data_IF_014173637487
#
_entry.id   IF_014173637487
#
_cell.length_a   1.000
_cell.length_b   1.000
_cell.length_c   1.000
_cell.angle_alpha   90.00
_cell.angle_beta   90.00
_cell.angle_gamma   90.00
#
_symmetry.space_group_name_H-M   'P 1'
#
loop_
_entity.id
_entity.type
_entity.pdbx_description
1 polymer ?
#
# COMPACT_ATOMS: atom_id res chain seq x y z
N UNK A 1 -4.60 27.47 -22.42
CA UNK A 1 -3.26 26.64 -23.63
C UNK A 1 -3.93 25.03 -23.45
N UNK A 2 -4.94 24.66 -24.21
CA UNK A 2 -5.30 23.38 -24.57
C UNK A 2 -4.32 22.79 -25.36
N UNK A 3 -3.97 21.85 -24.93
CA UNK A 3 -2.51 21.35 -25.62
C UNK A 3 -3.16 19.50 -25.79
N UNK A 4 -2.75 18.86 -26.68
CA UNK A 4 -3.15 17.63 -26.85
C UNK A 4 -3.18 16.55 -25.26
N UNK A 5 -2.49 17.34 -24.57
CA UNK A 5 -1.96 16.26 -23.70
C UNK A 5 -3.35 16.47 -22.65
N UNK A 6 -3.95 17.71 -22.98
CA UNK A 6 -5.14 18.29 -22.19
C UNK A 6 -6.48 17.23 -22.26
N UNK A 7 -6.32 16.85 -24.22
CA UNK A 7 -7.84 16.09 -24.06
C UNK A 7 -6.98 14.53 -23.90
N UNK A 8 -6.33 13.97 -23.90
CA UNK A 8 -6.14 12.50 -23.13
C UNK A 8 -5.85 12.13 -22.02
N UNK A 9 -5.94 13.42 -21.08
CA UNK A 9 -6.55 13.19 -19.57
C UNK A 9 -7.61 13.40 -19.42
N UNK A 10 -8.13 14.31 -19.88
CA UNK A 10 -10.01 14.13 -19.58
C UNK A 10 -10.64 12.90 -19.87
N UNK A 11 -9.94 12.65 -21.26
CA UNK A 11 -10.73 11.06 -21.89
C UNK A 11 -10.64 10.02 -20.77
N UNK A 12 -9.33 9.88 -19.80
CA UNK A 12 -9.29 8.89 -19.04
C UNK A 12 -9.01 8.88 -17.38
N UNK A 13 -9.69 10.72 -17.30
CA UNK A 13 -10.46 10.62 -16.08
C UNK A 13 -12.34 10.24 -16.57
N UNK A 14 -12.71 10.42 -17.56
CA UNK A 14 -14.00 9.95 -17.74
C UNK A 14 -14.15 8.59 -17.71
N UNK A 15 -13.07 7.85 -18.23
CA UNK A 15 -12.69 6.47 -18.00
C UNK A 15 -12.47 5.84 -16.87
N UNK A 16 -12.05 6.56 -15.85
CA UNK A 16 -11.72 5.77 -14.82
C UNK A 16 -13.31 5.72 -14.42
N UNK A 17 -13.78 7.06 -14.10
CA UNK A 17 -14.88 7.58 -13.06
C UNK A 17 -15.88 6.51 -13.62
N UNK A 18 -16.14 6.13 -15.03
CA UNK A 18 -17.12 5.45 -15.43
C UNK A 18 -17.04 3.81 -15.11
N UNK A 19 -15.46 3.92 -15.03
CA UNK A 19 -15.27 2.27 -14.86
C UNK A 19 -15.35 2.13 -13.14
N UNK A 20 -14.61 2.73 -12.52
CA UNK A 20 -14.92 3.10 -11.16
C UNK A 20 -16.55 3.43 -10.52
N UNK A 21 -17.28 2.15 -10.23
CA UNK A 21 -18.72 2.60 -10.29
C UNK A 21 -19.01 1.55 -8.50
N UNK A 22 -19.83 1.71 -8.08
CA UNK A 22 -20.39 1.25 -6.75
C UNK A 22 -20.33 1.20 -5.88
N UNK A 23 -18.94 2.36 -5.14
CA UNK A 23 -18.08 2.18 -3.57
C UNK A 23 -19.23 3.65 -3.09
N UNK A 24 -19.70 3.37 -1.89
CA UNK A 24 -20.07 4.59 -1.06
C UNK A 24 -19.98 5.87 -1.44
N UNK A 25 -18.51 5.76 -0.91
CA UNK A 25 -17.47 6.98 -0.97
C UNK A 25 -16.59 7.70 -2.04
N UNK A 26 -17.22 7.34 -3.56
CA UNK A 26 -16.70 7.94 -4.48
C UNK A 26 -17.78 8.41 -4.95
N UNK A 27 -18.00 9.58 -5.57
CA UNK A 27 -18.68 10.29 -6.25
C UNK A 27 -19.20 10.01 -7.16
N UNK A 28 -20.04 9.53 -7.57
CA UNK A 28 -21.60 9.34 -8.60
C UNK A 28 -21.08 9.91 -9.72
N UNK A 29 -20.47 9.19 -10.95
CA UNK A 29 -20.71 9.67 -12.43
C UNK A 29 -21.60 9.22 -13.28
N UNK A 30 -22.52 10.27 -13.74
CA UNK A 30 -23.75 9.81 -14.64
C UNK A 30 -23.53 9.81 -16.20
N UNK A 31 -22.34 11.11 -16.68
CA UNK A 31 -22.83 10.64 -17.95
C UNK A 31 -21.32 11.56 -18.44
N UNK A 32 -20.65 11.72 -19.72
CA UNK A 32 -19.97 12.11 -19.95
C UNK A 32 -20.18 12.89 -21.24
N UNK A 33 -20.44 14.19 -22.00
CA UNK A 33 -20.81 14.84 -23.28
C UNK A 33 -19.59 15.63 -23.38
N UNK A 34 -19.50 16.18 -24.94
CA UNK A 34 -18.75 16.87 -25.67
C UNK A 34 -19.42 17.58 -26.75
N UNK A 35 -19.00 19.18 -26.77
CA UNK A 35 -19.65 19.47 -27.87
C UNK A 35 -18.15 20.21 -28.37
N UNK A 36 -18.23 21.06 -29.57
CA UNK A 36 -17.14 21.79 -30.00
C UNK A 36 -16.05 22.67 -29.62
N UNK A 37 -16.44 22.89 -28.16
CA UNK A 37 -15.14 23.28 -27.50
C UNK A 37 -14.78 23.01 -26.04
N UNK A 38 -16.01 22.29 -25.21
CA UNK A 38 -16.23 20.95 -23.75
C UNK A 38 -16.05 20.26 -23.93
N UNK A 39 -15.46 19.40 -22.60
CA UNK A 39 -16.39 18.31 -22.63
C UNK A 39 -16.79 18.45 -21.00
N UNK A 40 -18.59 17.94 -20.81
CA UNK A 40 -19.23 18.15 -19.66
C UNK A 40 -19.09 16.70 -18.96
N UNK A 41 -18.77 16.75 -18.09
CA UNK A 41 -18.56 14.96 -16.78
C UNK A 41 -19.49 15.39 -16.11
N UNK A 42 -20.84 14.89 -16.19
CA UNK A 42 -21.69 15.06 -15.37
C UNK A 42 -21.62 14.04 -13.97
N UNK A 43 -21.88 14.79 -12.97
CA UNK A 43 -21.68 13.79 -11.73
C UNK A 43 -22.36 13.99 -10.72
N UNK A 44 -22.89 13.47 -9.43
CA UNK A 44 -23.03 13.92 -8.01
C UNK A 44 -23.07 14.71 -7.35
N UNK A 45 -23.54 16.31 -7.06
CA UNK A 45 -23.57 17.42 -6.40
C UNK A 45 -23.52 17.12 -5.03
N UNK A 46 -22.44 17.54 -4.71
CA UNK A 46 -21.85 17.88 -3.17
C UNK A 46 -22.06 18.78 -2.65
N UNK A 47 -23.29 19.34 -1.90
CA UNK A 47 -23.15 19.99 -1.38
C UNK A 47 -23.35 20.66 -0.08
N UNK A 48 -22.46 19.77 0.49
CA UNK A 48 -21.98 19.55 2.43
C UNK A 48 -20.53 20.44 2.31
N UNK A 49 -19.87 21.00 1.28
CA UNK A 49 -18.63 21.75 1.85
C UNK A 49 -17.07 20.99 1.48
N UNK A 50 -16.30 20.84 1.75
CA UNK A 50 -14.69 20.12 1.79
C UNK A 50 -14.81 19.92 3.01
N UNK A 51 -13.59 18.77 3.66
CA UNK A 51 -13.68 17.90 4.39
C UNK A 51 -12.74 18.99 5.47
N UNK A 52 -12.08 20.10 5.11
CA UNK A 52 -11.39 20.79 6.41
C UNK A 52 -12.61 21.64 6.56
N UNK A 53 -13.13 22.51 5.59
CA UNK A 53 -14.10 23.29 6.16
C UNK A 53 -15.22 22.93 6.65
N UNK A 54 -15.71 21.74 6.63
CA UNK A 54 -16.39 21.49 7.40
C UNK A 54 -15.73 21.00 8.72
N UNK A 55 -14.62 20.16 8.85
CA UNK A 55 -13.88 20.19 10.13
C UNK A 55 -13.54 21.83 11.08
N UNK A 56 -13.24 22.79 10.18
CA UNK A 56 -12.85 24.03 10.82
C UNK A 56 -14.06 24.95 11.55
N UNK A 57 -15.45 24.61 10.86
CA UNK A 57 -16.76 25.15 11.37
C UNK A 57 -16.91 24.28 12.89
N UNK A 58 -16.33 23.65 13.30
CA UNK A 58 -16.75 22.88 14.46
C UNK A 58 -15.82 23.19 15.35
N UNK A 59 -15.13 24.57 15.40
CA UNK A 59 -14.37 25.28 16.56
C UNK A 59 -13.60 24.90 16.75
N UNK A 60 -12.57 23.97 15.84
CA UNK A 60 -10.84 24.02 15.74
C UNK A 60 -10.34 22.65 16.94
N UNK A 61 -11.48 22.25 17.75
CA UNK A 61 -10.75 21.08 18.46
C UNK A 61 -11.00 19.40 17.76
N UNK A 62 -10.71 19.25 16.65
CA UNK A 62 -10.72 17.59 16.62
C UNK A 62 -10.03 16.89 17.59
N UNK A 63 -10.86 15.87 17.76
CA UNK A 63 -10.51 14.66 18.74
C UNK A 63 -10.74 13.77 18.06
N UNK A 64 -9.17 12.91 18.49
CA UNK A 64 -8.49 11.50 17.59
C UNK A 64 -10.00 10.64 16.63
N UNK A 65 -11.08 10.76 17.75
CA UNK A 65 -12.05 9.61 17.22
C UNK A 65 -12.71 10.37 16.54
N UNK A 66 -13.08 11.43 16.10
CA UNK A 66 -13.57 12.19 14.88
C UNK A 66 -12.68 11.93 13.36
N UNK A 67 -11.18 11.71 13.85
CA UNK A 67 -10.36 11.68 12.82
C UNK A 67 -10.36 10.37 12.85
N UNK A 68 -10.42 8.83 12.92
CA UNK A 68 -10.40 7.74 12.57
C UNK A 68 -11.94 7.79 11.95
N UNK A 69 -13.53 8.40 11.91
CA UNK A 69 -14.02 8.31 11.11
C UNK A 69 -14.32 9.00 9.57
N UNK A 70 -13.44 9.83 9.88
CA UNK A 70 -12.98 10.77 8.17
C UNK A 70 -11.97 9.07 7.48
N UNK A 71 -10.99 8.97 8.32
CA UNK A 71 -9.89 8.57 7.70
C UNK A 71 -10.07 6.74 7.36
N UNK A 72 -10.76 6.32 8.05
CA UNK A 72 -11.45 5.20 7.77
C UNK A 72 -12.46 5.74 6.52
N UNK A 73 -13.35 6.23 5.68
CA UNK A 73 -13.66 6.34 5.33
C UNK A 73 -13.01 6.69 4.07
N UNK A 74 -11.61 7.27 3.83
CA UNK A 74 -10.57 7.82 2.73
C UNK A 74 -9.75 6.67 2.13
N UNK A 75 -9.81 5.76 3.46
CA UNK A 75 -9.22 4.22 3.33
C UNK A 75 -9.68 3.48 2.66
N UNK A 76 -11.46 3.47 2.78
CA UNK A 76 -12.10 2.42 2.29
C UNK A 76 -12.31 2.75 0.83
N UNK A 77 -12.59 4.06 0.54
CA UNK A 77 -12.90 4.05 -1.31
C UNK A 77 -11.34 3.80 -1.83
N UNK A 78 -10.64 4.58 -0.89
CA UNK A 78 -8.82 3.99 -1.82
C UNK A 78 -8.81 2.57 -1.93
N UNK A 79 -8.47 1.97 -0.80
CA UNK A 79 -8.39 0.17 -0.89
C UNK A 79 -9.77 -0.15 -2.20
N UNK A 80 -10.40 0.34 -2.06
CA UNK A 80 -11.27 -0.07 -3.38
C UNK A 80 -10.87 0.41 -4.66
N UNK A 81 -10.07 1.77 -4.67
CA UNK A 81 -9.68 2.21 -6.08
C UNK A 81 -8.19 1.09 -6.33
N UNK A 82 -7.43 1.49 -5.60
CA UNK A 82 -6.16 0.38 -5.00
C UNK A 82 -6.45 -1.35 -5.69
N UNK A 83 -7.66 -1.76 -5.67
CA UNK A 83 -8.00 -3.10 -5.86
C UNK A 83 -8.35 -2.97 -7.22
N UNK A 84 -8.95 -2.53 -7.46
CA UNK A 84 -9.21 -2.22 -9.15
C UNK A 84 -7.78 -1.49 -9.99
N UNK A 85 -6.87 -1.24 -8.91
CA UNK A 85 -5.44 -0.95 -10.04
C UNK A 85 -5.22 0.63 -10.73
N UNK A 86 -6.25 1.12 -9.82
CA UNK A 86 -6.13 2.61 -9.97
C UNK A 86 -5.73 3.20 -8.85
N UNK A 87 -4.56 4.66 -9.01
CA UNK A 87 -4.05 5.27 -8.42
C UNK A 87 -4.56 6.66 -8.55
N UNK A 88 -4.91 7.65 -7.22
CA UNK A 88 -5.25 8.72 -8.10
C UNK A 88 -4.30 9.71 -7.68
N UNK A 89 -3.35 9.81 -7.36
CA UNK A 89 -2.14 10.86 -6.99
C UNK A 89 -2.15 12.38 -6.94
N UNK A 90 -3.77 12.38 -6.15
CA UNK A 90 -3.72 13.62 -5.79
C UNK A 90 -4.91 13.90 -4.43
N UNK A 91 -4.77 13.20 -3.45
CA UNK A 91 -4.99 13.23 -2.47
C UNK A 91 -4.81 14.31 -1.64
N UNK A 92 -6.06 14.92 -1.67
CA UNK A 92 -5.84 16.05 -0.79
C UNK A 92 -7.27 16.31 -0.27
N UNK A 93 -7.09 17.39 1.42
CA UNK A 93 -8.40 17.80 2.10
C UNK A 93 -9.72 18.13 0.47
N UNK A 94 -9.27 18.94 -0.15
CA UNK A 94 -9.83 19.41 -1.05
C UNK A 94 -10.50 18.68 -2.29
N UNK A 95 -10.36 17.82 -2.16
CA UNK A 95 -10.69 16.63 -3.14
C UNK A 95 -11.74 15.57 -1.96
N UNK A 96 -11.88 15.85 -1.30
CA UNK A 96 -13.00 15.24 0.20
C UNK A 96 -14.42 15.91 -0.11
N UNK A 97 -15.31 15.61 -0.68
CA UNK A 97 -16.55 16.86 -0.19
C UNK A 97 -17.35 15.92 0.51
N UNK A 98 -18.45 16.80 1.34
CA UNK A 98 -19.62 15.35 1.36
C UNK A 98 -20.65 16.15 0.51
N UNK A 99 -21.74 15.10 0.84
CA UNK A 99 -22.98 14.57 -0.22
C UNK A 99 -24.11 15.86 -0.04
N UNK A 100 -24.23 15.82 1.48
CA UNK A 100 -25.44 16.97 1.61
C UNK A 100 -24.78 17.71 3.34
N UNK A 101 -25.10 18.77 3.50
CA UNK A 101 -24.99 19.78 4.71
C UNK A 101 -25.26 18.97 5.98
N UNK A 102 -26.13 17.52 6.03
CA UNK A 102 -26.73 16.92 7.10
C UNK A 102 -25.21 16.47 7.55
N UNK A 103 -25.06 16.51 9.33
CA UNK A 103 -23.98 16.26 9.54
C UNK A 103 -23.52 14.71 10.13
N UNK A 104 -24.58 13.49 9.42
CA UNK A 104 -24.74 12.81 8.73
C UNK A 104 -24.08 11.89 7.31
N UNK A 105 -23.76 12.90 6.85
CA UNK A 105 -23.81 12.72 5.32
C UNK A 105 -22.57 12.01 4.69
N UNK A 106 -22.30 11.22 3.92
CA UNK A 106 -21.37 10.68 3.17
C UNK A 106 -20.35 11.76 2.50
N UNK A 107 -19.22 11.73 2.93
CA UNK A 107 -18.10 11.83 2.42
C UNK A 107 -17.61 11.55 1.06
N UNK A 108 -17.10 11.89 0.00
CA UNK A 108 -17.00 11.60 -1.50
C UNK A 108 -15.96 11.78 -1.79
N UNK A 109 -15.12 10.86 -2.55
CA UNK A 109 -13.53 11.12 -3.15
C UNK A 109 -14.10 11.95 -4.69
N UNK A 110 -13.53 12.96 -5.40
CA UNK A 110 -13.54 13.82 -6.12
C UNK A 110 -12.67 13.94 -6.98
N UNK A 111 -12.60 14.11 -8.23
CA UNK A 111 -11.41 14.66 -9.04
C UNK A 111 -10.71 13.41 -9.44
N UNK A 112 -10.50 13.10 -10.25
CA UNK A 112 -9.98 11.85 -10.97
C UNK A 112 -8.94 12.36 -12.32
N UNK A 113 -8.56 13.58 -12.44
CA UNK A 113 -8.19 14.38 -13.28
C UNK A 113 -6.79 13.64 -13.36
N UNK A 114 -5.55 14.23 -12.12
CA UNK A 114 -4.52 12.86 -12.57
C UNK A 114 -4.72 11.41 -12.13
N UNK A 115 -5.46 10.90 -12.11
CA UNK A 115 -5.08 9.51 -11.99
C UNK A 115 -5.22 8.57 -13.17
N UNK A 116 -4.58 7.32 -12.79
CA UNK A 116 -3.98 6.49 -13.79
C UNK A 116 -4.35 4.79 -13.46
N UNK A 117 -4.50 4.26 -14.19
CA UNK A 117 -4.24 2.87 -14.30
C UNK A 117 -2.92 2.67 -14.07
N UNK A 118 -2.59 1.42 -12.91
CA UNK A 118 -1.63 0.63 -12.62
C UNK A 118 -0.87 -0.28 -13.32
N UNK A 119 -0.86 -0.96 -14.07
CA UNK A 119 -0.42 -2.71 -14.67
C UNK A 119 0.41 -3.71 -13.26
N UNK A 120 0.35 -4.40 -13.17
CA UNK A 120 1.14 -5.46 -12.50
C UNK A 120 2.10 -5.43 -12.98
N UNK A 121 3.22 -5.38 -11.66
CA UNK A 121 4.84 -4.69 -11.90
C UNK A 121 5.32 -3.41 -12.73
N UNK A 122 3.85 -2.13 -12.52
CA UNK A 122 4.40 -0.68 -13.35
C UNK A 122 4.38 -0.02 -12.36
N UNK A 123 5.38 1.06 -12.32
CA UNK A 123 5.87 2.17 -11.97
C UNK A 123 5.69 3.15 -12.85
N UNK A 124 5.00 4.20 -12.02
CA UNK A 124 4.94 5.45 -13.07
C UNK A 124 5.95 6.79 -13.24
N UNK A 125 6.69 7.62 -13.34
CA UNK A 125 7.84 8.13 -14.12
C UNK A 125 7.58 9.92 -14.02
N UNK A 126 6.09 10.49 -13.94
CA UNK A 126 5.80 11.36 -13.89
C UNK A 126 5.87 12.00 -12.46
N UNK A 127 5.54 13.49 -12.77
CA UNK A 127 5.93 14.07 -11.49
C UNK A 127 4.18 15.03 -11.34
N UNK A 128 3.69 14.68 -10.66
CA UNK A 128 2.20 15.13 -10.29
C UNK A 128 1.42 14.82 -9.02
N UNK A 129 0.70 16.27 -8.84
CA UNK A 129 0.09 16.10 -7.43
C UNK A 129 0.55 17.63 -6.56
N UNK A 130 -0.33 17.70 -5.77
CA UNK A 130 -0.09 18.82 -5.10
C UNK A 130 1.11 18.91 -4.01
N UNK A 131 1.97 19.95 -3.75
CA UNK A 131 3.33 19.92 -3.50
C UNK A 131 2.94 19.46 -1.98
N UNK A 132 2.48 19.78 -1.11
CA UNK A 132 2.33 19.09 0.33
C UNK A 132 1.59 17.67 0.85
N UNK A 133 1.32 16.93 -0.48
CA UNK A 133 0.62 16.19 -0.28
C UNK A 133 1.38 14.79 -1.12
N UNK A 134 2.95 15.51 -1.94
CA UNK A 134 3.28 14.20 -2.94
C UNK A 134 4.52 13.58 -2.36
N UNK A 135 4.36 12.05 -2.62
CA UNK A 135 4.86 11.18 -2.06
C UNK A 135 6.69 11.18 -2.31
N UNK A 136 7.97 11.33 -1.66
CA UNK A 136 8.75 10.63 -2.26
C UNK A 136 9.46 10.33 -3.00
N UNK A 137 9.32 9.02 -3.04
CA UNK A 137 8.93 8.00 -4.22
C UNK A 137 8.22 8.89 -5.94
N UNK A 138 7.38 9.70 -5.77
CA UNK A 138 6.77 10.58 -7.05
C UNK A 138 8.53 11.47 -7.24
N UNK A 139 8.78 12.12 -6.35
CA UNK A 139 9.91 12.92 -7.06
C UNK A 139 10.97 12.23 -7.37
N UNK A 140 11.05 11.44 -7.45
CA UNK A 140 12.00 9.93 -7.99
C UNK A 140 11.66 9.52 -9.17
N UNK A 141 10.76 9.98 -9.91
CA UNK A 141 10.16 9.45 -10.75
C UNK A 141 9.69 7.64 -10.64
N UNK A 142 9.56 7.29 -10.16
CA UNK A 142 9.43 5.82 -9.81
C UNK A 142 8.31 5.07 -8.56
N UNK A 143 7.00 5.08 -8.77
CA UNK A 143 5.91 5.18 -7.62
C UNK A 143 4.79 4.58 -8.19
N UNK A 144 4.13 3.75 -7.54
CA UNK A 144 3.13 3.60 -8.03
C UNK A 144 1.36 3.49 -6.93
N UNK A 145 0.71 2.49 -6.14
CA UNK A 145 -0.26 2.67 -5.12
C UNK A 145 0.11 3.07 -3.82
N UNK A 146 1.45 2.85 -3.60
CA UNK A 146 2.13 3.57 -2.57
C UNK A 146 1.73 5.08 -2.06
N UNK A 147 2.08 6.12 -3.37
CA UNK A 147 1.95 7.36 -3.28
C UNK A 147 0.82 7.56 -2.91
N UNK A 148 -0.78 7.40 -2.90
CA UNK A 148 -1.67 8.12 -2.30
C UNK A 148 -1.81 7.66 -1.01
N UNK A 149 -1.08 6.69 -0.23
CA UNK A 149 -0.61 5.98 1.10
C UNK A 149 0.38 7.52 1.91
N UNK A 150 0.97 7.79 1.17
CA UNK A 150 1.79 8.84 1.78
C UNK A 150 0.84 10.14 2.25
N UNK A 151 0.21 10.15 1.13
CA UNK A 151 -0.75 11.93 0.81
C UNK A 151 -1.71 11.69 1.95
N UNK A 152 -2.39 9.84 2.34
CA UNK A 152 -3.67 9.94 3.35
C UNK A 152 -2.75 10.07 4.75
N UNK A 153 -1.37 9.43 4.77
CA UNK A 153 -0.40 9.42 5.79
C UNK A 153 -0.51 11.38 6.21
N UNK A 154 -0.77 12.39 5.22
CA UNK A 154 -0.14 14.04 5.38
C UNK A 154 -1.45 14.37 5.71
N UNK A 155 -2.72 14.04 5.23
CA UNK A 155 -3.89 14.57 5.33
C UNK A 155 -4.62 13.94 7.33
N UNK A 156 -4.16 12.82 7.44
CA UNK A 156 -4.03 12.19 9.34
C UNK A 156 -3.18 13.01 9.84
N UNK A 157 -1.79 12.96 9.67
CA UNK A 157 -1.85 14.48 10.42
C UNK A 157 -1.66 15.48 10.48
N UNK A 158 -2.51 15.82 9.49
CA UNK A 158 -2.94 17.37 9.69
C UNK A 158 -4.43 17.22 10.38
N UNK A 159 -5.35 16.21 10.68
CA UNK A 159 -6.44 16.11 10.99
C UNK A 159 -6.30 16.21 12.70
N UNK A 160 -5.02 15.26 12.73
CA UNK A 160 -4.78 15.06 14.20
C UNK A 160 -4.09 16.27 15.08
N UNK A 161 -3.03 17.55 14.17
CA UNK A 161 -2.21 18.34 14.87
C UNK A 161 -2.68 19.17 14.61
N UNK A 162 -3.46 19.95 12.99
CA UNK A 162 -3.78 21.14 12.57
C UNK A 162 -3.09 21.64 11.40
N UNK A 163 -1.73 20.60 11.70
CA UNK A 163 -0.17 21.57 11.05
C UNK A 163 0.16 20.57 10.05
N UNK A 164 1.14 21.21 8.94
CA UNK A 164 1.91 20.15 7.77
C UNK A 164 2.82 19.33 8.13
N UNK A 165 3.37 18.36 8.30
CA UNK A 165 4.69 17.54 8.75
C UNK A 165 5.49 18.08 7.83
N UNK A 166 5.80 18.68 6.38
CA UNK A 166 6.60 19.13 5.78
C UNK A 166 6.15 20.62 5.09
N UNK A 167 7.26 21.70 5.73
CA UNK A 167 7.02 23.13 5.38
C UNK A 167 8.24 23.46 4.73
N UNK A 168 7.91 24.88 3.98
CA UNK A 168 9.04 25.58 3.86
C UNK A 168 8.19 26.62 2.82
N UNK A 169 8.71 27.97 2.59
CA UNK A 169 8.29 28.90 2.22
C UNK A 169 7.80 28.71 0.30
N UNK A 170 8.55 28.15 0.03
CA UNK A 170 8.54 27.67 -1.20
C UNK A 170 8.59 26.11 -1.81
N UNK A 171 7.88 25.97 -2.61
CA UNK A 171 8.00 24.28 -3.30
C UNK A 171 8.81 23.56 -3.08
N UNK A 172 10.27 24.18 -3.77
CA UNK A 172 11.40 23.74 -3.78
C UNK A 172 12.01 22.84 -2.51
N UNK A 173 11.68 23.91 -1.41
CA UNK A 173 12.08 23.38 -0.18
C UNK A 173 10.82 22.55 0.46
N UNK A 174 9.89 22.58 0.55
CA UNK A 174 8.66 21.65 0.64
C UNK A 174 9.55 19.93 -0.22
N UNK A 175 9.62 20.06 -1.18
CA UNK A 175 10.32 18.63 -1.64
C UNK A 175 11.80 18.32 -0.90
N UNK A 176 12.64 19.39 -0.59
CA UNK A 176 13.89 19.22 -0.18
C UNK A 176 13.14 18.55 1.69
N UNK A 177 11.54 19.12 2.02
CA UNK A 177 11.97 18.44 3.55
C UNK A 177 10.96 16.65 3.68
N UNK A 178 10.08 17.00 2.21
CA UNK A 178 9.54 15.43 1.76
C UNK A 178 10.52 14.60 1.89
N UNK A 179 11.59 14.82 1.31
CA UNK A 179 12.88 14.02 1.05
C UNK A 179 13.56 13.43 2.15
N UNK A 180 14.39 14.83 2.54
CA UNK A 180 14.79 15.04 4.14
C UNK A 180 14.69 15.00 5.32
N UNK A 181 13.53 15.37 5.79
CA UNK A 181 13.04 15.69 7.20
C UNK A 181 11.88 14.54 7.61
N UNK A 182 12.37 14.07 8.44
CA UNK A 182 10.88 13.33 8.98
C UNK A 182 9.80 14.34 10.04
N UNK A 183 8.37 13.83 9.82
CA UNK A 183 7.02 14.85 10.74
C UNK A 183 7.60 14.57 12.35
N UNK A 184 7.51 15.85 12.59
CA UNK A 184 7.60 16.12 14.36
C UNK A 184 6.48 15.54 15.12
N UNK A 185 7.27 14.76 16.09
CA UNK A 185 6.23 14.14 16.69
C UNK A 185 5.84 14.88 18.86
N UNK A 186 7.08 15.67 18.64
CA UNK A 186 7.24 16.45 19.91
C UNK A 186 6.54 17.60 19.88
N UNK A 187 6.11 18.30 19.13
CA UNK A 187 5.30 19.66 18.98
C UNK A 187 3.65 19.11 19.29
N UNK A 188 2.97 20.65 20.22
CA UNK A 188 1.46 20.03 20.78
C UNK A 188 0.74 20.03 19.22
N UNK A 189 -0.44 19.31 19.50
CA UNK A 189 -0.67 18.35 20.38
C UNK A 189 -0.42 16.96 20.72
N UNK A 190 0.43 16.70 20.11
CA UNK A 190 1.15 15.06 19.99
C UNK A 190 1.64 14.18 20.77
N UNK A 191 2.35 15.08 21.83
CA UNK A 191 2.52 14.07 23.02
C UNK A 191 0.98 14.53 23.86
N UNK A 192 0.38 14.52 23.97
CA UNK A 192 -1.09 13.93 24.10
C UNK A 192 -1.90 13.00 23.32
N UNK A 193 -1.79 12.69 22.47
CA UNK A 193 -2.17 11.46 21.42
C UNK A 193 -1.43 10.45 21.69
N UNK A 194 -2.56 9.55 21.26
CA UNK A 194 -2.29 8.37 22.03
C UNK A 194 -1.12 7.38 20.87
N UNK A 195 -0.60 6.32 21.53
CA UNK A 195 0.80 5.67 20.87
C UNK A 195 0.11 4.71 19.42
N UNK A 196 -1.06 4.56 19.19
CA UNK A 196 -1.72 3.84 18.26
C UNK A 196 -1.67 4.51 16.94
N UNK A 197 -2.11 6.34 17.82
CA UNK A 197 -2.08 7.18 16.56
C UNK A 197 -1.07 7.57 16.07
N UNK A 198 0.10 7.77 16.90
CA UNK A 198 1.51 8.31 16.34
C UNK A 198 2.23 7.04 15.24
N UNK A 199 1.87 5.90 16.43
CA UNK A 199 2.59 4.69 15.30
C UNK A 199 1.82 4.77 13.96
N UNK A 200 0.25 4.82 13.81
CA UNK A 200 -0.06 4.78 12.71
C UNK A 200 0.46 5.89 11.35
N UNK A 201 0.63 6.90 12.07
CA UNK A 201 0.99 7.95 11.29
C UNK A 201 2.31 7.76 10.69
N UNK A 202 3.38 7.31 11.52
CA UNK A 202 4.66 7.32 11.37
C UNK A 202 4.67 6.06 9.78
N UNK A 203 3.63 4.82 10.22
CA UNK A 203 3.52 3.79 9.23
C UNK A 203 3.01 4.23 7.88
N UNK A 204 2.48 5.25 8.02
CA UNK A 204 1.88 6.16 6.81
C UNK A 204 2.99 6.73 5.75
N UNK A 205 3.74 7.55 6.81
CA UNK A 205 4.59 8.46 5.95
C UNK A 205 5.91 7.85 5.86
N UNK A 206 6.03 6.57 6.11
CA UNK A 206 7.08 5.75 6.05
C UNK A 206 8.03 6.14 4.32
N UNK A 207 9.15 7.13 4.57
CA UNK A 207 9.74 7.24 3.71
C UNK A 207 10.32 6.27 2.01
N UNK A 208 10.10 5.12 2.73
CA UNK A 208 10.39 3.95 1.99
C UNK A 208 9.33 3.10 1.62
N UNK A 209 8.63 3.43 0.67
CA UNK A 209 7.47 3.06 0.26
C UNK A 209 7.03 1.87 0.17
N UNK A 210 8.09 0.69 0.31
CA UNK A 210 7.88 -0.90 0.62
C UNK A 210 7.71 -1.27 2.27
N UNK A 211 7.99 0.07 3.07
CA UNK A 211 7.64 -0.36 4.07
C UNK A 211 6.19 0.10 4.57
N UNK A 212 5.47 1.04 3.68
CA UNK A 212 4.45 1.86 4.12
C UNK A 212 3.58 0.73 3.76
N UNK A 213 2.19 0.91 4.80
CA UNK A 213 1.11 0.18 5.30
C UNK A 213 0.18 0.46 3.48
N UNK A 214 -0.53 -0.97 3.04
CA UNK A 214 -1.20 -0.57 2.08
C UNK A 214 -2.64 0.39 2.59
N UNK A 215 -3.60 0.52 2.24
CA UNK A 215 -4.97 0.99 2.67
C UNK A 215 -5.68 -0.23 3.67
N UNK A 216 -5.96 -1.44 3.28
CA UNK A 216 -6.18 -2.24 4.03
C UNK A 216 -5.72 -2.62 4.92
N UNK A 217 -4.37 -2.48 4.95
CA UNK A 217 -3.59 -2.69 6.17
C UNK A 217 -3.53 -1.72 7.36
N UNK A 218 -4.21 -0.32 7.14
CA UNK A 218 -4.06 0.50 7.66
C UNK A 218 -5.66 0.61 8.13
N UNK A 219 -6.53 0.06 7.88
CA UNK A 219 -8.01 -0.37 8.03
C UNK A 219 -7.89 -1.37 9.01
N UNK A 220 -6.86 -2.43 9.14
CA UNK A 220 -6.55 -3.32 10.19
C UNK A 220 -6.10 -2.84 11.26
N UNK A 221 -5.33 -1.95 11.11
CA UNK A 221 -4.30 -1.08 11.97
C UNK A 221 -4.70 -0.75 13.43
N UNK A 222 -4.22 -0.95 14.62
CA UNK A 222 -5.17 -0.77 16.47
C UNK A 222 -5.76 0.25 16.46
N UNK A 223 -5.01 1.47 15.81
CA UNK A 223 -5.66 2.71 16.00
C UNK A 223 -7.65 2.97 15.34
N UNK A 224 -7.55 1.81 14.11
CA UNK A 224 -9.07 2.32 13.74
C UNK A 224 -9.43 0.96 13.49
N UNK A 225 -9.12 -0.35 14.12
CA UNK A 225 -9.84 -1.58 14.22
C UNK A 225 -10.92 -1.83 15.11
N UNK A 226 -11.60 -2.46 14.63
CA UNK A 226 -12.73 -2.72 14.84
C UNK A 226 -13.52 -3.81 14.15
N UNK A 227 -14.08 -4.93 15.54
CA UNK A 227 -14.13 -6.26 14.51
C UNK A 227 -14.86 -6.50 14.43
N UNK A 228 -16.03 -5.57 13.88
CA UNK A 228 -17.41 -5.34 13.45
C UNK A 228 -17.20 -4.95 11.91
N UNK A 229 -16.18 -4.21 11.60
CA UNK A 229 -15.93 -4.03 10.35
C UNK A 229 -15.36 -4.52 9.72
N UNK A 230 -15.83 -5.40 7.93
CA UNK A 230 -15.09 -5.96 7.39
C UNK A 230 -13.89 -5.48 6.53
N UNK A 231 -12.97 -6.28 6.48
CA UNK A 231 -11.82 -5.22 5.56
C UNK A 231 -11.99 -5.60 4.25
N UNK A 232 -11.43 -4.82 3.35
CA UNK A 232 -12.09 -5.39 1.64
C UNK A 232 -10.83 -5.76 1.40
N UNK A 233 -10.82 -6.57 0.31
CA UNK A 233 -9.59 -7.64 -0.40
C UNK A 233 -8.26 -6.86 -0.64
N UNK A 234 -7.21 -6.88 -0.12
CA UNK A 234 -5.76 -6.34 -0.61
C UNK A 234 -5.41 -7.15 -1.68
N UNK A 235 -5.00 -6.12 -2.47
CA UNK A 235 -4.31 -6.42 -3.87
C UNK A 235 -2.64 -6.99 -3.81
N UNK A 236 -2.38 -6.68 -2.67
CA UNK A 236 -1.07 -6.81 -2.27
C UNK A 236 -0.99 -8.58 -1.72
N UNK A 237 -1.65 -9.28 -1.06
CA UNK A 237 -1.51 -10.07 -1.27
C UNK A 237 -1.55 -11.56 -2.31
N UNK A 238 -2.50 -10.67 -3.44
CA UNK A 238 -2.23 -11.05 -4.63
C UNK A 238 -0.55 -11.27 -5.13
N UNK A 239 0.21 -10.00 -5.20
CA UNK A 239 1.46 -9.96 -5.64
C UNK A 239 2.54 -10.66 -4.49
N UNK A 240 2.39 -11.03 -3.34
CA UNK A 240 2.92 -11.71 -2.57
C UNK A 240 2.74 -13.39 -2.86
N UNK A 241 1.83 -13.72 -2.74
CA UNK A 241 0.88 -15.04 -2.75
C UNK A 241 2.05 -15.50 -4.35
N UNK A 242 1.91 -14.40 -6.07
CA UNK A 242 2.10 -14.83 -6.79
C UNK A 242 3.84 -15.18 -6.64
N UNK A 243 4.95 -13.69 -5.80
CA UNK A 243 6.10 -13.91 -5.82
C UNK A 243 6.58 -14.92 -5.19
N UNK A 244 5.83 -16.34 -4.03
CA UNK A 244 6.40 -16.59 -3.20
C UNK A 244 5.86 -18.26 -4.15
N UNK A 245 4.66 -18.26 -4.86
CA UNK A 245 4.47 -19.29 -5.88
C UNK A 245 5.67 -19.27 -6.71
N UNK A 246 6.59 -18.37 -7.31
CA UNK A 246 7.89 -18.61 -7.85
C UNK A 246 9.33 -18.14 -7.08
N UNK A 247 9.39 -17.94 -5.89
CA UNK A 247 10.23 -18.21 -5.02
C UNK A 247 10.97 -19.60 -5.18
N UNK A 248 12.07 -19.91 -4.63
CA UNK A 248 12.64 -20.79 -4.40
C UNK A 248 12.67 -21.81 -2.93
N UNK A 249 13.17 -22.84 -2.67
CA UNK A 249 12.36 -24.25 -1.78
C UNK A 249 12.84 -22.88 -0.74
N UNK A 250 14.61 -22.95 -0.66
CA UNK A 250 14.89 -21.70 0.20
C UNK A 250 14.37 -20.69 0.79
N UNK A 251 13.80 -19.79 -0.55
CA UNK A 251 12.90 -18.48 -0.06
C UNK A 251 12.03 -18.50 0.36
N UNK A 252 11.51 -20.23 0.60
CA UNK A 252 9.84 -20.01 0.70
C UNK A 252 9.85 -20.76 2.63
N UNK A 253 11.19 -21.40 2.67
CA UNK A 253 11.67 -21.55 3.83
C UNK A 253 11.88 -20.63 5.12
N UNK A 254 12.74 -19.68 4.77
CA UNK A 254 12.64 -18.25 5.27
C UNK A 254 11.65 -18.00 5.41
N UNK A 255 10.59 -17.56 4.35
CA UNK A 255 9.17 -16.79 4.66
C UNK A 255 8.28 -17.57 5.49
N UNK A 256 8.33 -19.17 5.71
CA UNK A 256 7.47 -20.06 6.80
C UNK A 256 8.19 -19.48 7.84
N UNK A 257 9.78 -19.66 8.27
CA UNK A 257 10.11 -19.46 9.59
C UNK A 257 10.04 -18.20 10.39
N UNK A 258 10.06 -16.91 8.96
CA UNK A 258 9.27 -15.96 9.73
C UNK A 258 7.61 -15.86 9.99
N UNK A 259 6.95 -16.15 9.38
CA UNK A 259 5.37 -16.33 9.50
C UNK A 259 5.24 -17.22 10.75
N UNK A 260 6.27 -18.45 11.30
CA UNK A 260 5.77 -19.02 12.71
C UNK A 260 6.13 -17.88 13.61
N UNK A 261 7.02 -16.96 13.59
CA UNK A 261 7.50 -16.07 14.74
C UNK A 261 6.32 -15.07 14.66
N UNK A 262 5.14 -14.64 14.09
CA UNK A 262 4.31 -13.93 13.94
C UNK A 262 3.64 -14.44 15.75
N UNK A 263 3.00 -12.47 15.80
CA UNK A 263 2.01 -13.10 16.99
C UNK A 263 0.68 -12.87 16.46
N UNK A 264 -0.66 -13.13 17.25
CA UNK A 264 -1.65 -13.61 16.60
C UNK A 264 -2.75 -11.77 16.31
N UNK A 265 -1.78 -10.45 17.30
CA UNK A 265 -2.05 -9.67 16.75
C UNK A 265 -1.93 -9.22 15.39
N UNK A 266 -0.47 -9.96 14.55
CA UNK A 266 -0.17 -9.67 13.31
C UNK A 266 -0.59 -10.44 12.28
N UNK A 267 -1.27 -11.43 12.85
CA UNK A 267 -1.64 -12.59 11.95
C UNK A 267 -3.91 -11.98 11.67
N UNK A 268 -4.03 -10.81 12.35
CA UNK A 268 -5.47 -10.91 12.42
C UNK A 268 -5.85 -10.13 11.35
N UNK A 269 -4.95 -9.20 10.58
CA UNK A 269 -5.04 -8.79 8.79
C UNK A 269 -4.89 -9.91 8.03
N UNK A 270 -4.16 -11.03 8.25
CA UNK A 270 -3.80 -12.59 7.32
C UNK A 270 -5.13 -12.92 7.25
N UNK A 271 -5.45 -13.17 8.43
CA UNK A 271 -6.88 -14.39 8.63
C UNK A 271 -7.97 -13.56 8.36
N UNK A 272 -8.15 -12.07 8.15
CA UNK A 272 -9.16 -11.51 7.62
C UNK A 272 -9.05 -11.77 6.43
N UNK A 273 -7.85 -11.40 5.48
CA UNK A 273 -7.56 -11.73 3.92
C UNK A 273 -7.77 -13.27 3.40
N UNK A 274 -7.47 -14.30 4.32
CA UNK A 274 -7.36 -15.58 4.30
C UNK A 274 -8.97 -15.74 3.85
N UNK A 275 -9.55 -15.67 4.92
CA UNK A 275 -11.45 -15.74 5.10
C UNK A 275 -12.19 -14.86 3.80
N UNK A 276 -11.86 -13.46 3.23
CA UNK A 276 -11.89 -13.34 1.75
C UNK A 276 -12.20 -13.91 0.87
N UNK A 277 -11.07 -15.01 1.22
CA UNK A 277 -10.86 -16.24 -0.10
C UNK A 277 -11.78 -17.34 0.06
N UNK A 278 -12.61 -17.79 1.12
CA UNK A 278 -13.14 -18.62 1.29
C UNK A 278 -13.11 -19.86 1.17
N UNK A 279 -12.13 -19.70 2.63
CA UNK A 279 -11.36 -21.24 2.02
C UNK A 279 -12.50 -22.77 2.11
N UNK A 280 -11.82 -23.57 1.51
CA UNK A 280 -13.40 -24.59 1.13
C UNK A 280 -13.26 -25.22 2.37
N UNK A 281 -14.18 -26.50 2.79
CA UNK A 281 -14.33 -27.36 3.72
C UNK A 281 -12.80 -28.02 4.44
N UNK A 282 -11.75 -28.21 3.57
CA UNK A 282 -10.40 -28.66 4.50
C UNK A 282 -9.39 -27.38 4.76
N UNK A 283 -10.29 -25.77 4.75
CA UNK A 283 -9.58 -24.84 5.57
C UNK A 283 -8.67 -24.76 4.67
N UNK A 284 -8.40 -24.77 3.08
CA UNK A 284 -7.92 -24.47 2.14
C UNK A 284 -7.81 -23.79 1.15
N UNK A 285 -7.24 -22.38 0.92
CA UNK A 285 -7.18 -22.14 -0.50
C UNK A 285 -7.04 -22.37 -1.91
N UNK A 286 -7.66 -22.08 -2.62
CA UNK A 286 -6.67 -22.75 -4.23
C UNK A 286 -6.53 -21.41 -4.95
N UNK A 287 -6.42 -22.06 -6.29
CA UNK A 287 -6.45 -20.85 -7.47
C UNK A 287 -7.45 -20.16 -7.69
N UNK A 288 -8.90 -20.87 -8.11
CA UNK A 288 -9.96 -20.68 -7.93
C UNK A 288 -10.36 -19.70 -6.84
N UNK A 289 -10.70 -19.93 -6.04
CA UNK A 289 -10.61 -19.08 -4.95
C UNK A 289 -9.98 -17.69 -4.77
N UNK A 290 -8.44 -17.52 -5.30
CA UNK A 290 -8.18 -15.97 -5.86
C UNK A 290 -8.66 -15.36 -6.81
N UNK A 291 -9.27 -16.82 -7.63
CA UNK A 291 -9.96 -15.64 -9.05
C UNK A 291 -11.44 -15.34 -8.40
N UNK A 292 -11.68 -16.10 -8.02
CA UNK A 292 -13.76 -16.20 -7.78
C UNK A 292 -13.84 -14.65 -6.93
N UNK A 293 -12.77 -14.37 -5.93
CA UNK A 293 -12.81 -13.36 -4.50
C UNK A 293 -12.53 -12.02 -5.95
N UNK A 294 -11.27 -12.07 -6.14
CA UNK A 294 -10.28 -11.09 -7.37
C UNK A 294 -12.17 -10.72 -8.33
N UNK A 295 -13.04 -11.60 -8.65
CA UNK A 295 -14.04 -11.33 -9.97
C UNK A 295 -14.86 -10.51 -9.12
N UNK A 296 -15.42 -11.35 -7.71
CA UNK A 296 -16.46 -10.68 -6.87
C UNK A 296 -16.00 -9.18 -6.94
N UNK A 297 -15.13 -8.74 -6.55
CA UNK A 297 -14.78 -7.41 -6.10
C UNK A 297 -14.48 -6.28 -7.11
N UNK A 298 -14.44 -6.90 -8.59
CA UNK A 298 -14.15 -6.20 -10.02
C UNK A 298 -15.00 -5.65 -10.34
N UNK A 299 -14.37 -4.44 -10.46
CA UNK A 299 -15.28 -3.46 -11.97
C UNK A 299 -14.71 -3.29 -13.36
N UNK A 300 -15.25 -2.75 -14.22
CA UNK A 300 -14.52 -2.33 -15.62
C UNK A 300 -13.30 -1.87 -15.47
N UNK A 301 -12.71 -1.09 -14.61
CA UNK A 301 -11.36 -0.46 -13.96
C UNK A 301 -10.54 -1.59 -13.86
N UNK A 302 -10.52 -2.70 -13.50
CA UNK A 302 -9.99 -4.13 -13.24
C UNK A 302 -9.51 -4.59 -14.22
N UNK A 303 -10.05 -4.68 -15.56
CA UNK A 303 -9.68 -5.00 -17.03
C UNK A 303 -9.03 -4.34 -17.68
N UNK A 304 -9.04 -2.84 -17.42
CA UNK A 304 -8.34 -1.80 -18.02
C UNK A 304 -6.70 -1.73 -17.51
N UNK A 305 -6.94 -1.95 -16.20
CA UNK A 305 -5.25 -2.01 -15.27
C UNK A 305 -5.32 -3.20 -15.66
N UNK A 306 -5.69 -4.62 -15.95
CA UNK A 306 -5.11 -5.76 -16.22
C UNK A 306 -4.51 -6.47 -14.78
N UNK A 307 -5.60 -6.10 -13.85
CA UNK A 307 -4.79 -6.40 -12.32
C UNK A 307 -5.32 -7.91 -12.44
N UNK A 308 -6.43 -8.67 -13.56
CA UNK A 308 -6.58 -10.01 -13.28
C UNK A 308 -5.36 -10.88 -13.85
N UNK A 309 -4.68 -9.83 -14.23
CA UNK A 309 -3.13 -11.01 -14.87
C UNK A 309 -2.74 -11.14 -13.63
N UNK A 310 -2.60 -10.94 -12.45
CA UNK A 310 -1.85 -11.17 -11.26
C UNK A 310 -2.71 -12.93 -11.31
N UNK A 311 -3.61 -13.24 -11.59
CA UNK A 311 -4.44 -14.34 -11.05
C UNK A 311 -3.23 -15.52 -11.88
N UNK A 312 -3.19 -15.30 -13.41
CA UNK A 312 -2.40 -15.89 -14.78
C UNK A 312 -1.02 -16.77 -14.16
N UNK A 313 -0.73 -15.62 -13.30
CA UNK A 313 1.01 -15.51 -12.86
C UNK A 313 0.82 -16.60 -11.75
N UNK A 314 -0.22 -16.83 -11.31
CA UNK A 314 -0.43 -17.91 -9.83
C UNK A 314 -0.50 -19.43 -10.56
N UNK A 315 -0.49 -19.60 -11.77
CA UNK A 315 -0.81 -20.73 -12.39
C UNK A 315 0.05 -21.80 -11.64
N UNK A 316 1.33 -21.96 -11.00
CA UNK A 316 1.66 -22.66 -10.37
C UNK A 316 0.69 -23.23 -8.93
N UNK A 317 -0.17 -22.51 -8.43
CA UNK A 317 -1.34 -22.82 -7.49
C UNK A 317 -2.81 -23.81 -8.22
N UNK A 318 -2.24 -24.29 -9.45
CA UNK A 318 -3.62 -24.93 -9.95
C UNK A 318 -4.04 -26.23 -9.71
N UNK A 319 -3.10 -26.82 -9.52
CA UNK A 319 -2.69 -28.46 -8.80
C UNK A 319 -2.37 -28.70 -7.43
N UNK A 320 -2.28 -27.57 -6.55
CA UNK A 320 -2.76 -27.28 -5.17
C UNK A 320 -3.28 -26.70 -4.48
N UNK A 321 -3.35 -26.33 -2.80
CA UNK A 321 -4.27 -25.73 -2.08
C UNK A 321 -3.02 -25.41 -1.08
N UNK A 322 -3.23 -24.03 -0.20
CA UNK A 322 -2.32 -23.70 0.97
C UNK A 322 -3.73 -23.64 2.04
N UNK A 323 -2.89 -23.99 3.09
CA UNK A 323 -4.02 -23.80 4.71
C UNK A 323 -3.19 -22.67 4.68
N UNK A 324 -3.93 -22.29 6.08
CA UNK A 324 -3.67 -21.06 6.87
C UNK A 324 -2.30 -20.66 6.92
N UNK A 325 -0.97 -21.47 7.36
CA UNK A 325 -0.19 -21.70 7.71
C UNK A 325 0.86 -21.13 6.08
N UNK A 326 0.73 -22.43 5.41
CA UNK A 326 1.30 -21.70 3.98
C UNK A 326 0.87 -20.26 3.65
N UNK A 327 -0.21 -20.02 3.78
CA UNK A 327 -0.98 -19.12 3.30
C UNK A 327 -0.38 -17.50 4.07
N UNK A 328 -0.08 -17.58 4.95
CA UNK A 328 0.98 -16.54 6.01
C UNK A 328 2.31 -16.29 5.43
N UNK A 329 2.65 -17.69 5.33
CA UNK A 329 4.16 -17.51 4.75
C UNK A 329 4.59 -17.48 3.06
N UNK A 330 2.97 -17.09 2.39
CA UNK A 330 2.91 -16.49 1.07
C UNK A 330 2.63 -15.26 1.45
N UNK A 331 2.03 -14.66 1.98
CA UNK A 331 1.23 -13.06 2.31
C UNK A 331 2.01 -12.51 3.49
N UNK A 332 3.15 -12.35 3.51
CA UNK A 332 3.72 -11.80 4.73
C UNK A 332 4.64 -10.68 3.37
N UNK A 333 4.84 -9.26 4.15
CA UNK A 333 6.07 -8.65 3.57
C UNK A 333 6.72 -8.09 3.95
N UNK A 334 8.13 -8.73 4.72
CA UNK A 334 9.56 -8.57 5.51
C UNK A 334 9.77 -7.00 5.78
N UNK A 335 9.27 -6.33 4.49
CA UNK A 335 9.86 -5.21 4.39
C UNK A 335 8.88 -3.86 5.09
N UNK A 336 7.46 -4.34 5.54
CA UNK A 336 6.47 -4.13 6.34
C UNK A 336 6.52 -4.30 7.66
N UNK A 337 6.88 -5.63 7.90
CA UNK A 337 7.18 -6.58 9.09
C UNK A 337 8.22 -5.39 9.82
N UNK A 338 9.14 -5.08 9.19
CA UNK A 338 10.87 -4.19 9.77
C UNK A 338 9.91 -3.30 10.57
N UNK A 339 8.99 -1.98 10.30
CA UNK A 339 8.93 -0.78 11.31
C UNK A 339 8.32 -1.20 12.44
N UNK A 340 7.55 -2.82 12.69
CA UNK A 340 6.97 -2.94 13.52
C UNK A 340 8.01 -3.06 15.28
N UNK A 341 7.12 -2.28 16.40
CA UNK A 341 8.20 -2.00 17.59
C UNK A 341 9.01 -3.80 18.01
N UNK A 342 8.23 -4.43 17.65
CA UNK A 342 8.41 -6.03 18.02
C UNK A 342 9.53 -6.43 16.69
N UNK A 343 9.58 -5.94 16.04
CA UNK A 343 10.51 -6.76 14.66
C UNK A 343 12.01 -7.32 15.41
N UNK A 344 12.47 -6.76 16.44
CA UNK A 344 13.70 -7.94 16.50
C UNK A 344 13.59 -9.21 16.99
N UNK A 345 12.83 -9.56 18.19
CA UNK A 345 11.99 -10.46 18.67
C UNK A 345 11.35 -11.08 17.18
N UNK A 346 10.67 -10.73 16.66
CA UNK A 346 9.80 -11.23 15.38
C UNK A 346 11.58 -11.86 14.58
N UNK A 347 12.07 -11.00 14.39
CA UNK A 347 13.51 -11.77 13.40
C UNK A 347 13.88 -12.93 14.47
N UNK A 348 14.36 -12.52 15.15
CA UNK A 348 14.96 -13.42 16.16
C UNK A 348 14.56 -14.95 16.21
N UNK A 349 13.14 -14.82 16.71
CA UNK A 349 12.68 -15.74 16.91
C UNK A 349 12.37 -16.77 15.41
N UNK A 350 12.25 -15.84 14.47
CA UNK A 350 12.00 -16.32 13.13
C UNK A 350 13.80 -17.10 12.63
N UNK A 351 14.34 -16.83 12.73
CA UNK A 351 16.04 -17.26 12.63
C UNK A 351 16.14 -18.66 13.11
N UNK A 352 15.83 -18.53 14.85
CA UNK A 352 15.70 -20.08 15.34
C UNK A 352 14.73 -21.19 14.62
N UNK A 353 13.68 -20.61 14.84
CA UNK A 353 13.03 -21.66 13.53
C UNK A 353 13.77 -21.95 12.23
N UNK A 354 14.16 -21.17 11.23
CA UNK A 354 14.82 -21.35 10.17
C UNK A 354 15.89 -22.24 10.54
N UNK A 355 16.95 -22.30 11.58
CA UNK A 355 18.07 -22.78 12.08
C UNK A 355 17.84 -24.18 12.29
N UNK A 356 16.47 -24.57 12.40
CA UNK A 356 16.01 -26.28 12.51
C UNK A 356 15.32 -26.73 11.41
N UNK A 357 14.73 -25.73 11.00
CA UNK A 357 14.21 -26.66 9.41
C UNK A 357 14.46 -26.10 8.23
N UNK A 358 15.06 -25.04 7.93
CA UNK A 358 14.91 -24.51 6.50
C UNK A 358 16.41 -23.93 6.11
N UNK A 359 17.55 -23.51 7.78
CA UNK A 359 18.92 -22.94 7.67
C UNK A 359 19.94 -24.10 6.80
N UNK A 360 19.89 -24.47 5.85
CA UNK A 360 21.02 -25.52 4.94
C UNK A 360 22.30 -24.93 4.83
N UNK A 361 22.91 -25.95 4.12
CA UNK A 361 24.34 -25.57 4.10
C UNK A 361 24.72 -24.75 2.46
N UNK A 362 25.33 -24.13 2.17
CA UNK A 362 24.79 -22.98 1.29
C UNK A 362 26.43 -22.49 0.41
N UNK A 363 26.50 -22.62 -0.73
CA UNK A 363 28.23 -22.10 -1.43
C UNK A 363 27.41 -20.56 -1.36
N UNK A 364 28.43 -19.40 -1.60
CA UNK A 364 28.29 -18.36 -2.40
C UNK A 364 27.14 -18.20 -3.53
N UNK A 365 28.25 -19.40 -4.72
CA UNK A 365 27.58 -19.73 -5.86
C UNK A 365 26.08 -19.38 -5.96
N UNK A 366 25.75 -20.78 -5.17
CA UNK A 366 24.42 -20.92 -4.96
C UNK A 366 23.69 -19.96 -3.99
N UNK A 367 24.24 -19.46 -3.16
CA UNK A 367 23.33 -18.20 -2.37
C UNK A 367 22.94 -17.16 -3.36
N UNK A 368 24.26 -16.92 -4.49
CA UNK A 368 23.88 -15.73 -5.85
C UNK A 368 23.00 -15.94 -6.50
N UNK A 369 23.17 -17.22 -6.85
CA UNK A 369 22.21 -17.75 -7.92
C UNK A 369 20.39 -17.41 -6.84
N UNK A 370 20.43 -17.86 -5.58
CA UNK A 370 19.07 -17.40 -4.84
C UNK A 370 19.12 -16.34 -5.34
N UNK A 371 19.42 -15.62 -5.32
CA UNK A 371 18.85 -13.78 -5.51
C UNK A 371 19.17 -13.16 -6.64
N UNK A 372 19.44 -14.44 -7.53
CA UNK A 372 19.61 -14.02 -9.12
C UNK A 372 20.78 -12.51 -9.41
N UNK A 373 22.07 -13.08 -8.69
CA UNK A 373 23.47 -12.17 -8.55
C UNK A 373 24.14 -12.80 -9.30
N UNK A 374 24.91 -11.80 -10.14
CA UNK A 374 26.47 -12.29 -10.68
C UNK A 374 27.82 -12.32 -9.53
N UNK A 375 28.50 -12.38 -10.39
CA UNK A 375 29.95 -13.08 -9.15
C UNK A 375 30.72 -11.79 -8.56
N UNK A 376 29.54 -10.53 -9.35
CA UNK A 376 30.59 -9.58 -8.09
C UNK A 376 29.83 -9.11 -7.27
N UNK A 377 28.56 -9.80 -6.58
CA UNK A 377 28.24 -9.87 -5.53
C UNK A 377 28.72 -10.20 -4.75
N UNK A 378 29.82 -11.38 -4.55
CA UNK A 378 30.33 -12.51 -4.03
C UNK A 378 30.96 -12.23 -2.72
N UNK A 379 31.47 -10.99 -2.86
CA UNK A 379 32.41 -10.37 -1.53
C UNK A 379 31.49 -9.70 -0.68
N UNK A 380 30.17 -9.17 -0.63
CA UNK A 380 29.09 -9.17 0.03
C UNK A 380 28.77 -10.28 0.40
N UNK A 381 27.99 -10.79 -0.24
CA UNK A 381 27.62 -12.52 0.07
C UNK A 381 28.11 -13.22 1.05
N UNK A 382 29.41 -13.19 1.39
CA UNK A 382 30.38 -14.09 2.27
C UNK A 382 30.47 -13.53 3.74
N UNK A 383 29.51 -12.62 4.24
CA UNK A 383 29.73 -12.09 4.83
C UNK A 383 28.04 -12.71 5.61
N UNK A 384 27.55 -13.16 4.82
CA UNK A 384 26.42 -13.62 5.18
C UNK A 384 26.20 -15.19 5.23
N UNK A 385 27.14 -15.95 5.06
CA UNK A 385 27.22 -17.50 5.50
C UNK A 385 28.38 -17.10 6.64
N UNK A 386 28.00 -17.84 7.52
CA UNK A 386 28.75 -18.27 8.73
C UNK A 386 30.25 -19.69 8.42
N UNK A 387 31.42 -19.48 8.74
CA UNK A 387 32.30 -19.66 8.48
C UNK A 387 32.14 -21.58 9.40
N UNK A 388 31.51 -21.44 10.35
CA UNK A 388 32.15 -22.51 10.70
C UNK A 388 31.05 -23.58 10.58
N UNK A 389 30.17 -23.32 9.59
CA UNK A 389 29.13 -24.55 9.40
C UNK A 389 28.34 -24.69 7.71
N UNK A 390 28.94 -23.01 7.06
CA UNK A 390 28.28 -22.57 5.68
C UNK A 390 26.81 -22.54 5.67
N UNK A 391 25.78 -22.51 6.76
CA UNK A 391 24.79 -21.86 6.85
C UNK A 391 24.52 -20.01 6.77
N UNK A 392 23.16 -20.20 6.61
CA UNK A 392 23.42 -18.53 6.82
C UNK A 392 23.37 -18.05 8.29
N UNK A 393 24.07 -16.78 8.12
CA UNK A 393 23.94 -16.28 9.96
C UNK A 393 22.80 -15.75 9.86
N UNK A 394 22.43 -14.97 11.26
CA UNK A 394 21.35 -13.94 11.34
C UNK A 394 21.25 -13.15 9.94
N UNK A 395 22.53 -12.07 10.43
CA UNK A 395 22.31 -11.45 9.07
C UNK A 395 21.93 -11.52 7.52
N UNK A 396 22.88 -12.66 7.39
CA UNK A 396 22.42 -13.39 5.97
C UNK A 396 20.84 -13.87 6.16
N UNK A 397 20.30 -13.99 6.77
CA UNK A 397 18.95 -14.55 6.91
C UNK A 397 17.81 -13.56 6.87
N UNK A 398 18.29 -11.91 7.62
CA UNK A 398 17.36 -10.90 7.40
C UNK A 398 17.78 -10.54 6.13
N UNK A 399 19.04 -10.42 5.89
CA UNK A 399 18.90 -9.73 3.87
C UNK A 399 18.87 -10.97 3.45
N UNK A 400 18.71 -11.96 3.31
CA UNK A 400 18.02 -13.05 2.52
C UNK A 400 16.71 -12.82 2.24
N UNK A 401 15.78 -12.52 3.51
CA UNK A 401 14.08 -12.43 3.39
C UNK A 401 14.15 -11.02 2.58
N UNK A 402 14.76 -9.80 2.63
CA UNK A 402 15.04 -8.87 1.60
C UNK A 402 14.79 -8.92 0.34
N UNK A 403 15.76 -9.62 -0.05
CA UNK A 403 16.29 -10.03 -1.29
C UNK A 403 17.25 -9.01 -1.47
N UNK A 404 17.32 -8.48 -2.87
CA UNK A 404 18.14 -7.86 -3.62
C UNK A 404 17.26 -6.63 -3.79
N UNK A 405 17.56 -5.63 -2.95
CA UNK A 405 17.18 -4.62 -3.64
C UNK A 405 17.41 -3.54 -4.70
N UNK A 406 17.31 -3.44 -6.34
CA UNK A 406 17.57 -2.97 -7.41
C UNK A 406 17.08 -2.09 -6.72
N UNK A 407 17.94 -1.14 -5.94
CA UNK A 407 18.47 0.29 -6.46
C UNK A 407 18.74 0.06 -8.09
N UNK A 408 17.82 0.47 -8.89
CA UNK A 408 18.01 1.17 -10.32
C UNK A 408 19.07 2.04 -9.66
N UNK A 409 20.22 1.44 -10.60
CA UNK A 409 21.81 2.06 -11.01
C UNK A 409 20.96 2.71 -12.17
N UNK A 410 20.51 3.82 -12.13
CA UNK A 410 20.86 4.66 -13.60
C UNK A 410 22.07 4.71 -13.39
N UNK A 411 22.60 4.22 -14.35
CA UNK A 411 23.92 4.54 -15.00
C UNK A 411 23.67 6.56 -15.16
N UNK A 412 24.19 7.29 -14.29
CA UNK A 412 24.98 8.65 -14.82
C UNK A 412 25.66 8.59 -15.50
N UNK A 413 24.95 8.50 -16.93
CA UNK A 413 25.09 9.65 -18.71
C UNK A 413 25.44 10.70 -18.07
N UNK A 414 26.82 11.07 -17.90
CA UNK A 414 26.87 12.70 -18.05
C UNK A 414 26.24 13.53 -18.88
#
# INVERSE_FOLDING_TARGET
MTTAISIEDVRREVKILKALSGHKHLVKFYDACEDANNVYIVMELCEGGELLDRILSRGGRYAEEDAKHIVVQILSVVAFCHLQGVVHRDLKPENFLFASRSEDADMKLIDFGLSDFIRPDERLNDIVGSAYYVAPEVLHRSYSLEGDIWSIGVITYILLCGSRPFWARTESGIFRAVLRADPSFDDLPWPSMSLEAKDFVRRLLNKDYRKRMTAVQALAHPWLRNDSRPLPLDILIYKLVKSYLHATPFKRAALKSLSKALTEDELIYLRAQFMLLEPDNNECVSLLNFKTALQRNSTEAMRESRVVDIVNAMEPLAYRAMDFEEFCAAAISTHQLEPLEGWEQIASTAFEHFEREGNRVISIEELARELNLGPSAYSVLRDWIRNADGKLSFLGYTKFLHGVTVRSSNTRHH
#
